data_IF_947350560129
#
_entry.id   IF_947350560129
#
_cell.length_a   1.000
_cell.length_b   1.000
_cell.length_c   1.000
_cell.angle_alpha   90.00
_cell.angle_beta   90.00
_cell.angle_gamma   90.00
#
_symmetry.space_group_name_H-M   'P 1'
#
loop_
_entity.id
_entity.type
_entity.pdbx_description
1 polymer ?
#
# COMPACT_ATOMS: atom_id res chain seq x y z
N UNK A 1 17.85 -7.75 4.78
CA UNK A 1 17.10 -7.21 4.20
C UNK A 1 16.11 -5.94 5.02
N UNK A 2 16.11 -4.88 4.52
CA UNK A 2 15.41 -3.56 5.60
C UNK A 2 14.04 -3.46 5.53
N UNK A 3 13.45 -4.85 4.73
CA UNK A 3 11.98 -4.68 5.07
C UNK A 3 11.24 -5.70 4.91
N UNK A 4 11.97 -6.88 6.04
CA UNK A 4 11.35 -8.33 6.27
C UNK A 4 10.73 -8.92 4.97
N UNK A 5 10.34 -9.90 5.01
CA UNK A 5 9.12 -10.48 4.20
C UNK A 5 8.29 -9.64 3.35
N UNK A 6 8.19 -9.90 2.39
CA UNK A 6 7.16 -9.16 1.09
C UNK A 6 7.02 -9.81 0.05
N UNK A 7 5.34 -9.60 -0.05
CA UNK A 7 4.54 -10.23 -1.20
C UNK A 7 4.88 -9.21 -2.32
N UNK A 8 5.33 -10.31 -3.48
CA UNK A 8 5.96 -9.34 -4.79
C UNK A 8 4.76 -9.96 -6.47
N UNK A 9 3.84 -8.76 -6.31
CA UNK A 9 2.70 -8.92 -7.77
C UNK A 9 3.89 -8.97 -9.45
N UNK A 10 3.55 -10.26 -9.94
CA UNK A 10 4.40 -10.33 -11.01
C UNK A 10 3.36 -10.12 -11.97
N UNK A 11 4.13 -10.25 -13.51
CA UNK A 11 3.24 -10.09 -14.28
C UNK A 11 2.51 -8.46 -14.65
N UNK A 12 3.60 -7.60 -14.06
CA UNK A 12 3.45 -6.08 -14.36
C UNK A 12 4.02 -5.17 -15.64
N UNK A 13 3.38 -5.06 -16.51
CA UNK A 13 4.21 -4.09 -17.61
C UNK A 13 4.60 -3.26 -17.27
N UNK A 14 6.32 -3.88 -17.73
CA UNK A 14 7.07 -2.30 -17.23
C UNK A 14 7.96 -2.55 -16.02
N UNK A 15 7.88 -3.69 -15.16
CA UNK A 15 8.18 -3.72 -13.85
C UNK A 15 8.41 -5.08 -13.18
N UNK A 16 9.59 -5.84 -12.67
CA UNK A 16 9.90 -6.62 -12.53
C UNK A 16 8.82 -7.52 -11.42
N UNK A 17 8.31 -6.45 -10.53
CA UNK A 17 7.44 -7.09 -9.50
C UNK A 17 7.07 -5.41 -8.65
N UNK A 18 5.83 -5.87 -8.30
CA UNK A 18 5.21 -5.18 -7.21
C UNK A 18 5.17 -5.34 -5.74
N UNK A 19 5.93 -4.28 -4.51
CA UNK A 19 5.96 -4.89 -3.08
C UNK A 19 4.38 -4.66 -2.30
N UNK A 20 4.02 -5.47 -1.68
CA UNK A 20 3.07 -5.08 -0.57
C UNK A 20 4.02 -4.78 0.54
N UNK A 21 4.04 -3.78 1.20
CA UNK A 21 4.85 -3.55 2.52
C UNK A 21 4.15 -2.14 3.20
N UNK A 22 4.59 -1.84 4.04
CA UNK A 22 4.17 -1.06 5.22
C UNK A 22 4.56 0.75 4.72
N UNK A 23 4.08 1.19 4.46
CA UNK A 23 3.80 2.91 4.01
C UNK A 23 2.68 3.80 4.60
N UNK A 24 2.89 5.03 4.49
CA UNK A 24 1.59 5.98 4.83
C UNK A 24 1.04 6.81 3.69
N UNK A 25 2.49 7.03 3.15
CA UNK A 25 1.93 8.39 2.25
C UNK A 25 2.02 7.75 0.77
N UNK A 26 0.98 7.69 -0.66
CA UNK A 26 1.24 7.40 -1.99
C UNK A 26 0.85 8.62 -2.51
N UNK A 27 1.98 9.82 -2.44
CA UNK A 27 1.74 11.31 -3.23
C UNK A 27 2.28 11.12 -4.54
N UNK A 28 2.28 12.32 -5.13
CA UNK A 28 3.05 12.43 -6.57
C UNK A 28 4.33 13.06 -5.88
N UNK A 29 5.35 12.58 -5.88
CA UNK A 29 6.40 13.60 -5.67
C UNK A 29 6.83 14.88 -6.38
N UNK A 30 6.25 14.98 -7.81
CA UNK A 30 6.47 16.18 -8.94
C UNK A 30 5.54 17.16 -8.56
N UNK A 31 4.65 16.96 -7.88
CA UNK A 31 3.32 17.75 -6.81
C UNK A 31 3.89 18.46 -5.48
N UNK A 32 5.04 18.08 -5.16
CA UNK A 32 5.55 18.23 -3.95
C UNK A 32 5.15 17.28 -2.76
N UNK A 33 4.13 16.37 -3.03
CA UNK A 33 3.41 15.20 -2.25
C UNK A 33 4.33 14.53 -1.69
N UNK A 34 4.21 14.24 -0.18
CA UNK A 34 4.76 12.89 0.25
C UNK A 34 4.58 11.76 -0.41
N UNK A 35 5.99 10.89 -0.35
CA UNK A 35 6.03 9.53 -1.11
C UNK A 35 6.39 8.42 -0.50
N UNK A 36 5.98 7.24 0.07
CA UNK A 36 6.48 6.04 0.10
C UNK A 36 6.51 4.48 -0.67
N UNK A 37 5.52 5.06 -0.99
CA UNK A 37 5.35 4.13 -2.29
C UNK A 37 5.92 4.69 -4.16
N UNK A 38 6.72 3.91 -4.38
CA UNK A 38 6.68 4.21 -5.96
C UNK A 38 5.54 2.83 -6.67
N UNK A 39 4.94 3.54 -6.96
CA UNK A 39 3.77 1.82 -7.24
C UNK A 39 3.54 0.54 -6.39
N UNK A 40 4.32 0.77 -5.27
CA UNK A 40 4.01 -0.26 -4.15
C UNK A 40 2.80 -0.26 -3.47
N UNK A 41 2.41 -1.40 -3.45
CA UNK A 41 0.72 -1.23 -2.79
C UNK A 41 0.92 -1.44 -0.82
N UNK A 42 0.13 -0.86 0.12
CA UNK A 42 0.11 -0.97 1.57
C UNK A 42 -0.94 -1.29 1.78
N UNK A 43 -1.43 -1.80 2.98
CA UNK A 43 -2.59 -2.54 4.00
C UNK A 43 -2.33 -1.40 4.81
N UNK A 44 -3.65 -0.66 5.46
CA UNK A 44 -3.82 -0.12 6.90
C UNK A 44 -5.17 -0.36 7.02
N UNK A 45 -4.93 -0.29 8.42
CA UNK A 45 -6.69 -0.21 9.38
C UNK A 45 -7.39 1.64 9.27
N UNK A 46 -6.48 2.25 9.38
CA UNK A 46 -7.04 3.68 9.55
C UNK A 46 -6.26 4.50 8.40
N UNK A 47 -7.62 5.61 7.87
CA UNK A 47 -7.12 6.84 7.11
C UNK A 47 -7.21 8.30 7.68
N UNK A 48 -6.47 9.13 7.51
CA UNK A 48 -6.27 10.20 8.38
C UNK A 48 -5.60 11.33 7.83
N UNK A 49 -5.69 12.58 7.98
CA UNK A 49 -4.45 13.72 8.09
C UNK A 49 -3.58 13.43 8.65
N UNK A 50 -1.90 13.63 7.54
CA UNK A 50 -0.90 14.06 8.41
C UNK A 50 -0.01 14.89 8.04
N UNK A 51 0.81 15.54 8.05
CA UNK A 51 1.36 17.17 7.43
C UNK A 51 0.69 17.05 6.07
N UNK A 52 -0.80 17.75 6.24
CA UNK A 52 -1.18 18.64 5.23
C UNK A 52 -1.63 17.34 4.25
N UNK A 53 -1.09 16.00 4.13
CA UNK A 53 -1.73 14.94 3.48
C UNK A 53 -2.71 13.69 3.98
N UNK A 54 -3.67 13.54 2.89
CA UNK A 54 -3.91 12.12 3.19
C UNK A 54 -3.24 11.09 3.69
N UNK A 55 -3.72 9.80 4.15
CA UNK A 55 -2.21 9.09 4.50
C UNK A 55 -3.65 8.06 4.76
N UNK A 56 -2.60 6.57 4.83
CA UNK A 56 -2.79 5.24 5.40
C UNK A 56 -2.20 4.76 6.53
N UNK A 57 -2.71 4.51 7.87
CA UNK A 57 -1.67 4.66 8.88
C UNK A 57 -2.09 3.03 9.52
N UNK A 58 -1.39 2.68 10.17
CA UNK A 58 -0.82 1.25 11.32
C UNK A 58 -0.58 0.44 10.47
N UNK A 59 0.13 0.58 9.27
CA UNK A 59 0.64 -0.46 8.22
C UNK A 59 1.73 -1.10 8.67
N UNK A 60 2.40 -1.42 9.43
CA UNK A 60 3.17 -2.19 10.07
C UNK A 60 2.29 -3.37 10.39
N UNK A 61 1.17 -3.21 11.29
CA UNK A 61 0.69 -4.14 11.57
C UNK A 61 -0.33 -5.01 10.83
N UNK A 62 -0.65 -4.19 9.82
CA UNK A 62 -1.73 -4.88 9.38
C UNK A 62 -0.81 -5.92 7.87
N UNK A 63 0.55 -5.28 7.39
CA UNK A 63 1.12 -5.81 6.29
C UNK A 63 1.92 -7.38 7.02
N UNK A 64 1.56 -7.07 8.65
CA UNK A 64 2.15 -8.32 9.16
C UNK A 64 1.19 -9.56 9.73
N UNK A 65 -0.39 -8.76 9.79
CA UNK A 65 -1.32 -9.23 9.91
C UNK A 65 -1.76 -10.46 8.95
N UNK A 66 -1.71 -9.55 7.38
CA UNK A 66 -1.67 -10.19 6.29
C UNK A 66 -0.51 -10.95 5.49
N UNK A 67 0.62 -10.83 5.99
CA UNK A 67 1.51 -11.98 5.98
C UNK A 67 1.09 -13.40 6.51
N UNK A 68 0.96 -13.05 7.89
CA UNK A 68 0.31 -14.40 8.66
C UNK A 68 -1.04 -15.49 8.23
N UNK A 69 -1.96 -14.22 7.88
CA UNK A 69 -3.14 -14.21 7.29
C UNK A 69 -2.75 -15.63 5.74
N UNK A 70 -1.82 -15.11 5.10
CA UNK A 70 -2.06 -15.72 3.67
C UNK A 70 -1.13 -16.54 3.69
N UNK A 71 0.04 -17.14 4.79
CA UNK A 71 0.73 -18.25 5.47
C UNK A 71 2.41 -17.80 4.29
N UNK A 72 2.44 -16.87 3.76
CA UNK A 72 3.61 -16.68 3.13
C UNK A 72 3.07 -17.80 1.58
N UNK A 73 2.08 -18.20 1.44
CA UNK A 73 1.32 -19.00 0.34
C UNK A 73 1.45 -18.15 -0.89
N UNK A 74 1.22 -18.32 -2.18
CA UNK A 74 1.09 -17.63 -3.40
C UNK A 74 -0.72 -17.47 -3.73
N UNK A 75 -1.31 -16.31 -4.05
CA UNK A 75 -2.69 -15.93 -4.01
C UNK A 75 -2.83 -15.05 -5.05
N UNK A 76 -4.23 -15.14 -5.60
CA UNK A 76 -4.42 -14.49 -6.93
C UNK A 76 -4.87 -12.92 -6.27
N UNK A 77 -4.50 -11.83 -6.68
CA UNK A 77 -4.72 -10.66 -6.26
C UNK A 77 -5.30 -9.77 -7.50
N UNK A 78 -6.94 -9.88 -7.28
CA UNK A 78 -8.18 -9.15 -7.82
C UNK A 78 -8.39 -7.44 -7.35
N UNK A 79 -8.03 -6.30 -8.01
CA UNK A 79 -8.42 -5.43 -7.94
C UNK A 79 -9.48 -4.48 -8.49
N UNK A 80 -10.39 -4.38 -7.54
CA UNK A 80 -11.72 -3.81 -8.45
C UNK A 80 -11.60 -2.17 -7.38
N UNK A 81 -12.30 -1.40 -8.19
CA UNK A 81 -12.49 -0.04 -7.96
C UNK A 81 -13.91 -0.13 -6.93
N UNK A 82 -13.61 0.54 -5.90
CA UNK A 82 -15.46 0.35 -4.93
C UNK A 82 -15.18 2.20 -5.21
N UNK A 83 -15.83 2.61 -5.84
CA UNK A 83 -16.61 3.51 -6.46
C UNK A 83 -17.31 3.96 -4.94
N UNK A 84 -16.52 4.39 -3.86
CA UNK A 84 -17.13 5.11 -2.56
C UNK A 84 -16.54 6.12 -1.44
N UNK A 85 -16.30 7.19 -2.24
CA UNK A 85 -15.79 8.67 -1.35
C UNK A 85 -16.76 10.07 -2.07
N UNK A 86 -18.50 10.58 -1.29
CA UNK A 86 -18.86 11.52 -0.86
C UNK A 86 -17.55 11.81 0.11
N UNK A 87 -16.97 12.79 -0.42
CA UNK A 87 -15.91 14.24 0.94
C UNK A 87 -17.24 15.10 0.93
N UNK A 88 -17.74 15.18 1.90
CA UNK A 88 -18.31 16.37 2.58
C UNK A 88 -17.38 17.29 3.29
N UNK A 89 -17.31 18.70 2.41
CA UNK A 89 -16.11 19.40 2.90
C UNK A 89 -16.39 20.29 4.00
#
# INVERSE_FOLDING_TARGET
PSKGFCYRVYDVPDRDYILIHSATFAGDRRKGLLSDLRGCITLGKTRGVYKNQRGIFVSKVEVNRFNTLMNKQDFILEVSNVDNYISIA
#
